data_IF_952657451478
#
_entry.id   IF_952657451478
#
_cell.length_a   1.000
_cell.length_b   1.000
_cell.length_c   1.000
_cell.angle_alpha   90.00
_cell.angle_beta   90.00
_cell.angle_gamma   90.00
#
_symmetry.space_group_name_H-M   'P 1'
#
loop_
_entity.id
_entity.type
_entity.pdbx_description
1 polymer ?
#
# COMPACT_ATOMS: atom_id res chain seq x y z
N UNK A 1 4.09 12.94 -1.79
CA UNK A 1 4.50 13.28 -3.16
C UNK A 1 4.99 11.96 -3.57
N UNK A 2 5.82 10.95 -2.31
CA UNK A 2 6.03 9.51 -2.86
C UNK A 2 5.05 8.65 -2.03
N UNK A 3 4.12 8.94 -1.31
CA UNK A 3 3.34 7.84 -0.63
C UNK A 3 2.04 7.68 -2.01
N UNK A 4 1.59 9.20 -2.26
CA UNK A 4 0.82 8.92 -3.90
C UNK A 4 1.70 8.40 -5.11
N UNK A 5 2.86 8.29 -5.24
CA UNK A 5 3.39 7.62 -6.36
C UNK A 5 2.85 5.93 -6.36
N UNK A 6 3.45 5.18 -4.90
CA UNK A 6 2.82 4.04 -4.40
C UNK A 6 1.66 3.70 -4.72
N UNK A 7 0.53 4.46 -4.22
CA UNK A 7 -0.92 4.72 -4.44
C UNK A 7 -1.33 4.48 -5.83
N UNK A 8 -1.01 5.44 -6.47
CA UNK A 8 -1.12 5.70 -8.22
C UNK A 8 -0.40 3.99 -9.16
N UNK A 9 0.56 3.87 -8.04
CA UNK A 9 1.36 2.48 -9.54
C UNK A 9 0.41 1.42 -8.51
N UNK A 10 0.05 1.09 -7.51
CA UNK A 10 -1.11 -0.21 -6.93
C UNK A 10 -2.25 0.51 -7.87
N UNK A 11 -2.68 1.25 -8.10
CA UNK A 11 -3.85 0.94 -9.13
C UNK A 11 -3.47 0.85 -10.43
N UNK A 12 -2.40 1.26 -11.04
CA UNK A 12 -1.92 0.89 -12.79
C UNK A 12 -1.86 0.00 -12.45
N UNK A 13 -1.33 -0.82 -11.65
CA UNK A 13 -0.82 -2.21 -11.58
C UNK A 13 -2.47 -3.40 -11.43
N UNK A 14 -2.76 -3.30 -10.64
CA UNK A 14 -3.81 -4.06 -10.20
C UNK A 14 -5.58 -3.45 -10.36
N UNK A 15 -5.65 -2.47 -10.89
CA UNK A 15 -7.09 -2.22 -11.11
C UNK A 15 -7.47 -1.50 -9.76
N UNK A 16 -7.01 -1.67 -8.44
CA UNK A 16 -8.07 -1.41 -6.97
C UNK A 16 -7.96 0.13 -7.16
N UNK A 17 -9.14 0.55 -6.56
CA UNK A 17 -9.61 1.69 -6.22
C UNK A 17 -8.66 2.32 -5.25
N UNK A 18 -8.45 4.07 -5.03
CA UNK A 18 -7.67 4.49 -3.83
C UNK A 18 -8.91 3.53 -2.62
N UNK A 19 -10.06 3.65 -2.44
CA UNK A 19 -10.76 3.27 -0.83
C UNK A 19 -10.08 1.86 -0.90
N UNK A 20 -10.17 1.02 -1.80
CA UNK A 20 -9.63 -0.76 -1.19
C UNK A 20 -8.44 -0.29 -0.72
N UNK A 21 -7.09 0.33 -1.51
CA UNK A 21 -5.67 0.32 -1.15
C UNK A 21 -6.09 0.77 0.57
N UNK A 22 -6.64 2.15 0.63
CA UNK A 22 -6.78 2.62 1.99
C UNK A 22 -7.20 1.54 3.11
N UNK A 23 -7.96 0.67 2.29
CA UNK A 23 -8.53 -0.26 3.18
C UNK A 23 -7.56 -1.49 3.68
N UNK A 24 -7.04 -1.92 3.01
CA UNK A 24 -6.13 -2.73 3.17
C UNK A 24 -4.39 -1.95 3.77
N UNK A 25 -3.62 -0.44 3.87
CA UNK A 25 -3.37 -0.44 4.55
C UNK A 25 -3.83 0.12 5.80
N UNK A 26 -5.27 -0.26 6.12
CA UNK A 26 -5.80 0.14 7.48
C UNK A 26 -5.43 -1.20 8.56
N UNK A 27 -6.11 -2.29 7.66
CA UNK A 27 -5.74 -3.63 7.96
C UNK A 27 -4.58 -4.13 8.50
N UNK A 28 -3.88 -3.78 7.50
CA UNK A 28 -1.89 -3.86 7.93
C UNK A 28 -2.03 -3.85 8.85
N UNK A 29 -2.16 -2.44 9.22
CA UNK A 29 -1.17 -1.79 10.24
C UNK A 29 -2.24 -2.12 11.50
N UNK A 30 -3.38 -2.71 11.56
CA UNK A 30 -4.20 -3.49 12.63
C UNK A 30 -3.53 -5.03 12.96
N UNK A 31 -2.75 -5.31 11.63
CA UNK A 31 -1.91 -6.57 11.82
C UNK A 31 -0.94 -6.70 12.69
N UNK A 32 -0.24 -5.24 11.77
CA UNK A 32 1.21 -5.31 12.98
C UNK A 32 1.16 -4.25 14.11
N UNK A 33 -0.15 -4.27 14.97
CA UNK A 33 -0.48 -3.51 16.11
C UNK A 33 -0.28 -1.98 16.37
N UNK A 34 -0.25 -1.38 14.45
CA UNK A 34 0.18 0.02 14.65
C UNK A 34 1.19 0.63 14.96
N UNK A 35 2.42 -0.42 14.88
CA UNK A 35 4.05 -0.41 15.29
C UNK A 35 4.04 0.23 13.79
N UNK A 36 3.91 0.41 12.88
CA UNK A 36 4.18 0.70 11.72
C UNK A 36 3.97 2.42 10.72
N UNK A 37 5.11 2.76 9.86
CA UNK A 37 4.07 4.10 9.37
C UNK A 37 3.38 3.68 7.95
N UNK A 38 2.83 4.57 7.58
CA UNK A 38 2.09 4.71 6.59
C UNK A 38 2.86 4.03 5.39
N UNK A 39 3.82 4.54 5.28
CA UNK A 39 4.68 4.48 4.00
C UNK A 39 5.08 2.91 3.99
N UNK A 40 5.59 2.53 5.08
CA UNK A 40 6.44 1.25 5.09
C UNK A 40 5.43 0.11 4.77
N UNK A 41 3.87 0.74 5.12
CA UNK A 41 2.65 -0.17 5.21
C UNK A 41 2.20 -0.50 3.25
N UNK A 42 2.57 0.81 2.89
CA UNK A 42 2.61 0.39 1.02
C UNK A 42 3.76 -0.34 0.74
N UNK A 43 4.68 0.20 1.06
CA UNK A 43 6.23 -0.98 0.81
C UNK A 43 5.32 -2.45 0.99
N UNK A 44 4.64 -2.85 1.85
CA UNK A 44 4.55 -4.42 2.41
C UNK A 44 3.58 -4.69 1.31
N UNK A 45 2.66 -3.69 1.53
CA UNK A 45 1.86 -4.09 0.19
C UNK A 45 2.07 -3.96 -1.21
N UNK A 46 2.87 -3.05 -1.63
CA UNK A 46 3.48 -3.78 -2.69
C UNK A 46 4.61 -4.21 -2.95
N UNK A 47 5.03 -5.07 -2.19
CA UNK A 47 5.58 -6.88 -2.14
C UNK A 47 5.06 -7.58 -2.31
N UNK A 48 3.56 -7.91 -1.36
CA UNK A 48 2.80 -8.45 -1.18
C UNK A 48 2.01 -8.76 -2.64
N UNK A 49 1.99 -7.46 -3.42
CA UNK A 49 1.65 -7.52 -4.53
C UNK A 49 2.16 -8.13 -5.74
N UNK A 50 3.29 -8.27 -5.97
CA UNK A 50 4.30 -8.09 -6.75
C UNK A 50 4.60 -7.22 -7.31
N UNK A 51 4.50 -6.35 -6.92
CA UNK A 51 4.69 -5.09 -7.72
C UNK A 51 6.21 -4.07 -7.73
N UNK A 52 6.71 -4.14 -8.53
CA UNK A 52 8.31 -3.86 -8.42
C UNK A 52 8.67 -2.09 -8.21
N UNK A 53 9.37 -1.96 -7.06
CA UNK A 53 9.56 -0.79 -6.56
C UNK A 53 10.60 0.51 -7.51
N UNK A 54 11.23 -0.20 -8.73
CA UNK A 54 11.59 0.63 -9.73
C UNK A 54 11.07 1.69 -10.65
#
# INVERSE_FOLDING_TARGET
>A
MILEKYIIRIIKETGLSRKDIKKMVNNKKQELQGLISEKNTLLIILTELYIDLL
#
